data_IF_377455175343
#
_entry.id   IF_377455175343
#
_cell.length_a   1.000
_cell.length_b   1.000
_cell.length_c   1.000
_cell.angle_alpha   90.00
_cell.angle_beta   90.00
_cell.angle_gamma   90.00
#
_symmetry.space_group_name_H-M   'P 1'
#
loop_
_entity.id
_entity.type
_entity.pdbx_description
1 polymer ?
#
# COMPACT_ATOMS: atom_id res chain seq x y z
N UNK A 1 -27.96 16.38 12.14
CA UNK A 1 -27.02 16.90 13.09
C UNK A 1 -26.90 15.56 13.98
N UNK A 2 -25.92 15.33 14.38
CA UNK A 2 -25.49 14.41 15.78
C UNK A 2 -25.13 15.21 16.70
N UNK A 3 -25.57 15.01 18.12
CA UNK A 3 -24.44 15.37 19.25
C UNK A 3 -24.48 14.37 20.08
N UNK A 4 -22.78 14.51 20.21
CA UNK A 4 -22.18 13.40 20.88
C UNK A 4 -21.19 13.80 21.80
N UNK A 5 -20.82 13.40 22.83
CA UNK A 5 -19.81 13.73 23.46
C UNK A 5 -18.11 13.78 23.43
N UNK A 6 -18.19 12.49 22.27
CA UNK A 6 -17.28 12.04 21.69
C UNK A 6 -17.25 11.91 20.37
N UNK A 7 -15.92 11.76 19.63
CA UNK A 7 -16.02 11.37 18.03
C UNK A 7 -14.95 10.45 17.67
N UNK A 8 -15.04 9.74 16.64
CA UNK A 8 -13.39 9.05 16.61
C UNK A 8 -13.42 8.89 14.93
N UNK A 9 -12.31 9.78 14.52
CA UNK A 9 -12.48 9.51 13.07
C UNK A 9 -11.21 8.60 12.77
N UNK A 10 -11.92 7.08 12.24
CA UNK A 10 -11.63 6.11 11.49
C UNK A 10 -12.05 6.31 9.56
N UNK A 11 -11.61 7.25 8.65
CA UNK A 11 -11.80 7.50 7.48
C UNK A 11 -11.11 6.98 7.00
N UNK A 12 -9.96 5.99 7.23
CA UNK A 12 -9.03 5.65 6.32
C UNK A 12 -8.09 7.03 5.29
N UNK A 13 -7.03 6.29 5.28
CA UNK A 13 -6.28 7.36 4.24
C UNK A 13 -6.65 8.35 2.90
N UNK A 14 -5.41 8.17 2.11
CA UNK A 14 -5.62 8.81 0.64
C UNK A 14 -5.45 8.21 -0.40
N UNK A 15 -5.38 6.99 -0.43
CA UNK A 15 -4.79 6.41 -1.50
C UNK A 15 -5.56 6.34 -2.46
N UNK A 16 -7.09 7.03 -2.51
CA UNK A 16 -7.56 7.50 -3.96
C UNK A 16 -7.12 8.39 -4.95
N UNK A 17 -6.35 9.01 -4.31
CA UNK A 17 -5.61 10.49 -5.12
C UNK A 17 -4.77 9.72 -5.65
N UNK A 18 -3.86 8.86 -5.85
CA UNK A 18 -2.97 8.31 -6.39
C UNK A 18 -3.41 7.81 -7.66
N UNK A 19 -3.25 7.31 -9.08
CA UNK A 19 -3.36 6.66 -10.13
C UNK A 19 -2.72 5.73 -9.95
N UNK A 20 -1.89 5.24 -9.77
CA UNK A 20 -1.74 3.34 -8.52
C UNK A 20 -1.91 3.42 -7.39
N UNK A 21 -3.25 2.65 -6.99
CA UNK A 21 -3.20 2.48 -5.57
C UNK A 21 -3.69 1.15 -5.28
N UNK A 22 -3.38 0.61 -4.67
CA UNK A 22 -3.93 -0.68 -3.66
C UNK A 22 -5.68 -0.49 -2.86
N UNK A 23 -5.71 0.68 -2.41
CA UNK A 23 -6.91 1.67 -1.65
C UNK A 23 -7.78 1.98 -3.28
N UNK A 24 -9.21 1.54 -2.40
CA UNK A 24 -10.10 1.87 -2.88
C UNK A 24 -10.33 3.69 -3.38
N UNK A 25 -10.85 4.03 -4.47
CA UNK A 25 -10.74 5.56 -4.69
C UNK A 25 -11.50 6.36 -4.32
N UNK A 26 -12.39 5.89 -3.44
CA UNK A 26 -13.30 6.89 -1.72
C UNK A 26 -12.58 7.29 -0.91
N UNK A 27 -11.12 7.23 -1.03
CA UNK A 27 -10.47 7.34 0.32
C UNK A 27 -9.41 8.29 -0.28
N UNK A 28 -10.00 9.47 0.07
CA UNK A 28 -9.90 10.86 -0.14
C UNK A 28 -8.67 11.42 0.83
N UNK A 29 -8.83 11.61 1.76
CA UNK A 29 -8.29 12.50 2.98
C UNK A 29 -9.31 12.85 3.43
N UNK A 30 -10.58 12.82 3.28
CA UNK A 30 -11.76 13.98 3.63
C UNK A 30 -11.23 14.80 5.41
N UNK A 31 -10.75 13.78 6.33
CA UNK A 31 -10.82 13.95 7.52
C UNK A 31 -9.49 14.51 7.72
N UNK A 32 -8.30 14.65 6.85
CA UNK A 32 -7.78 15.68 6.79
C UNK A 32 -7.81 17.34 6.12
N UNK A 33 -8.79 16.99 5.08
CA UNK A 33 -9.30 18.53 4.76
C UNK A 33 -10.13 19.08 6.30
N UNK A 34 -10.27 18.17 6.43
CA UNK A 34 -11.44 18.79 7.57
C UNK A 34 -10.51 19.29 8.93
N UNK A 35 -9.25 18.30 9.25
CA UNK A 35 -8.47 18.49 10.34
C UNK A 35 -7.93 20.32 9.89
N UNK A 36 -7.22 20.37 8.72
CA UNK A 36 -6.79 21.79 8.19
C UNK A 36 -8.13 23.10 8.18
N UNK A 37 -8.98 22.82 8.11
CA UNK A 37 -10.23 23.78 8.25
C UNK A 37 -10.40 23.77 9.84
N UNK A 38 -9.99 23.01 10.74
CA UNK A 38 -10.66 23.39 11.96
C UNK A 38 -9.26 23.40 12.88
N UNK A 39 -8.25 23.48 12.20
CA UNK A 39 -6.51 23.80 13.17
C UNK A 39 -6.16 22.53 13.72
N UNK A 40 -7.20 21.05 13.06
CA UNK A 40 -6.63 20.06 14.48
C UNK A 40 -5.09 19.85 13.48
N UNK A 41 -4.26 19.40 14.29
CA UNK A 41 -2.65 19.07 14.07
C UNK A 41 -2.32 18.10 13.02
N UNK A 42 -1.90 17.80 11.80
CA UNK A 42 -1.40 16.76 11.13
C UNK A 42 0.21 16.25 10.87
N UNK A 43 0.46 15.48 11.37
CA UNK A 43 1.81 15.32 11.06
C UNK A 43 2.08 14.22 10.00
N UNK A 44 3.67 14.27 9.18
CA UNK A 44 4.15 13.38 8.68
C UNK A 44 3.42 13.06 7.12
N UNK A 45 2.48 14.35 6.21
CA UNK A 45 1.78 13.86 6.02
C UNK A 45 2.17 14.06 4.31
N UNK A 46 3.69 13.60 4.35
CA UNK A 46 4.51 13.07 3.28
C UNK A 46 4.82 11.90 3.05
N UNK A 47 4.56 11.10 4.47
CA UNK A 47 4.57 9.56 4.54
C UNK A 47 3.71 8.66 3.92
N UNK A 48 4.49 8.24 2.53
CA UNK A 48 3.62 7.09 1.80
C UNK A 48 3.93 6.23 1.43
N UNK A 49 3.40 4.99 1.88
CA UNK A 49 4.52 3.60 1.37
C UNK A 49 3.92 3.13 -0.13
N UNK A 50 4.74 3.10 -0.62
CA UNK A 50 4.56 2.55 -1.94
C UNK A 50 4.38 0.93 -2.17
N UNK A 51 3.85 0.03 -2.42
CA UNK A 51 4.18 -1.58 -2.68
C UNK A 51 4.34 -1.66 -3.97
N UNK A 52 5.70 -1.89 -4.45
CA UNK A 52 6.46 -2.55 -5.49
C UNK A 52 5.84 -3.36 -6.74
N UNK A 53 5.16 -4.36 -5.72
CA UNK A 53 4.48 -5.13 -7.00
C UNK A 53 3.14 -4.93 -6.53
N UNK A 54 2.32 -4.53 -7.38
CA UNK A 54 1.03 -4.62 -8.33
C UNK A 54 0.34 -5.01 -9.41
N UNK A 55 -0.60 -5.72 -9.27
CA UNK A 55 -0.53 -6.57 -11.48
C UNK A 55 -0.95 -4.92 -12.10
N UNK A 56 -0.49 -5.16 -13.06
CA UNK A 56 -0.64 -3.55 -13.73
C UNK A 56 -1.71 -3.91 -14.87
N UNK A 57 -2.72 -3.13 -15.03
CA UNK A 57 -3.61 -3.33 -15.61
C UNK A 57 -4.31 -1.80 -16.28
N UNK A 58 -4.72 -2.08 -17.54
CA UNK A 58 -5.40 -0.59 -18.05
C UNK A 58 -6.73 0.10 -17.46
N UNK A 59 -7.25 -0.91 -16.83
CA UNK A 59 -8.53 -0.86 -16.16
C UNK A 59 -8.27 0.12 -15.46
N UNK A 60 -8.75 1.03 -15.15
CA UNK A 60 -9.24 1.93 -14.01
C UNK A 60 -10.17 1.20 -12.33
N UNK A 61 -9.25 1.75 -11.54
CA UNK A 61 -9.60 1.15 -10.08
C UNK A 61 -8.41 0.40 -9.49
N UNK A 62 -9.00 0.34 -8.53
CA UNK A 62 -8.08 -0.37 -7.26
C UNK A 62 -6.80 -1.43 -7.89
N UNK A 63 -5.97 -1.42 -8.22
CA UNK A 63 -4.84 -2.19 -8.31
C UNK A 63 -4.98 -4.03 -7.46
N UNK A 64 -4.73 -4.59 -7.78
CA UNK A 64 -4.43 -6.22 -6.89
C UNK A 64 -3.05 -6.04 -6.49
N UNK A 65 -3.30 -6.72 -5.11
CA UNK A 65 -1.60 -6.91 -4.74
C UNK A 65 -1.11 -8.10 -4.76
N UNK A 66 0.17 -7.84 -5.69
CA UNK A 66 1.13 -8.98 -5.30
C UNK A 66 1.32 -9.11 -4.09
N UNK A 67 1.41 -10.14 -3.31
CA UNK A 67 1.72 -10.01 -1.80
C UNK A 67 3.19 -10.28 -1.95
N UNK A 68 4.10 -9.63 -1.19
CA UNK A 68 5.54 -9.18 -0.86
C UNK A 68 6.05 -10.91 -0.92
N UNK A 69 5.14 -11.77 0.04
CA UNK A 69 5.28 -13.26 0.39
C UNK A 69 6.12 -13.66 -1.19
N UNK A 70 5.50 -13.70 -2.10
CA UNK A 70 6.08 -13.83 -3.74
C UNK A 70 7.35 -13.54 -4.16
N UNK A 71 7.46 -12.48 -3.82
CA UNK A 71 9.23 -12.34 -3.82
C UNK A 71 9.61 -12.97 -2.85
N UNK A 72 9.54 -13.39 -1.24
CA UNK A 72 10.04 -13.89 -0.23
C UNK A 72 10.21 -15.27 -0.82
N UNK A 73 9.69 -15.47 -1.83
CA UNK A 73 9.57 -17.36 -1.99
C UNK A 73 10.11 -17.45 -3.38
N UNK A 74 10.92 -16.29 -3.90
CA UNK A 74 11.73 -16.76 -4.90
C UNK A 74 11.35 -15.61 -6.40
N UNK A 75 10.13 -15.44 -6.46
CA UNK A 75 9.82 -14.43 -7.66
C UNK A 75 10.64 -13.25 -8.14
N UNK A 76 11.28 -13.50 -8.86
CA UNK A 76 12.04 -12.36 -9.61
C UNK A 76 11.49 -11.24 -10.30
N UNK A 77 12.00 -9.88 -10.62
CA UNK A 77 11.80 -8.64 -10.91
C UNK A 77 12.53 -8.83 -12.29
N UNK A 78 12.12 -8.94 -13.66
CA UNK A 78 12.96 -8.84 -14.93
C UNK A 78 12.76 -7.73 -16.01
N UNK A 79 13.53 -7.17 -16.19
CA UNK A 79 13.37 -6.03 -17.52
C UNK A 79 12.43 -6.17 -19.08
N UNK A 80 12.41 -5.39 -19.50
CA UNK A 80 11.78 -5.76 -21.15
C UNK A 80 12.25 -7.35 -21.73
N UNK A 81 13.86 -7.01 -21.67
CA UNK A 81 14.47 -8.50 -22.13
C UNK A 81 14.62 -9.69 -21.47
N UNK A 82 13.66 -9.52 -20.63
CA UNK A 82 13.68 -10.57 -19.47
C UNK A 82 14.91 -11.09 -18.18
N UNK A 83 15.32 -10.05 -18.50
CA UNK A 83 17.00 -9.84 -17.41
C UNK A 83 16.10 -9.58 -16.28
N UNK A 84 17.37 -9.63 -15.09
CA UNK A 84 16.81 -9.44 -14.00
C UNK A 84 17.66 -8.68 -13.51
N UNK A 85 16.93 -7.18 -12.46
CA UNK A 85 17.21 -6.17 -12.59
C UNK A 85 17.76 -5.69 -11.49
N UNK A 86 17.26 -6.18 -9.79
CA UNK A 86 17.66 -5.80 -9.00
C UNK A 86 17.45 -6.94 -7.72
N UNK A 87 17.56 -7.13 -6.54
CA UNK A 87 17.40 -7.48 -5.16
C UNK A 87 16.09 -7.64 -4.95
N UNK A 88 15.10 -8.29 -4.81
CA UNK A 88 13.94 -8.60 -4.82
C UNK A 88 13.19 -8.33 -3.34
N UNK A 89 14.35 -8.78 -2.22
CA UNK A 89 14.24 -8.75 -0.91
C UNK A 89 14.88 -7.44 -0.12
N UNK A 90 15.14 -6.58 -0.57
CA UNK A 90 15.33 -5.38 -0.35
C UNK A 90 14.15 -4.58 0.25
N UNK A 91 14.49 -3.45 0.82
CA UNK A 91 13.12 -2.43 1.63
C UNK A 91 12.09 -1.99 0.85
N UNK A 92 10.89 -2.37 0.22
CA UNK A 92 10.19 -1.56 -0.28
C UNK A 92 10.41 -0.38 -1.04
N UNK A 93 10.65 0.29 -0.73
CA UNK A 93 10.85 2.31 -1.15
C UNK A 93 12.14 1.30 -2.37
N UNK A 94 13.40 0.97 -1.66
CA UNK A 94 14.49 0.63 -3.04
C UNK A 94 13.84 -0.37 -3.81
N UNK A 95 13.55 -1.01 -3.55
CA UNK A 95 12.80 -1.56 -5.07
C UNK A 95 11.67 -0.82 -5.72
N UNK A 96 11.05 -0.24 -5.02
CA UNK A 96 10.37 0.78 -5.96
C UNK A 96 10.81 1.33 -6.83
N UNK A 97 11.82 2.32 -6.11
CA UNK A 97 13.11 2.63 -6.67
C UNK A 97 13.65 2.80 -8.20
N UNK A 98 13.90 1.02 -7.88
CA UNK A 98 14.43 0.13 -8.72
C UNK A 98 13.62 0.28 -9.69
N UNK A 99 12.08 -0.41 -10.03
CA UNK A 99 11.31 -0.89 -10.98
C UNK A 99 11.14 0.43 -11.26
N UNK A 100 10.59 1.98 -10.49
CA UNK A 100 10.72 2.91 -11.75
C UNK A 100 11.69 3.43 -12.77
N UNK A 101 13.48 3.32 -11.73
CA UNK A 101 14.38 3.44 -12.84
C UNK A 101 14.66 2.73 -14.27
N UNK A 102 14.19 1.39 -13.86
CA UNK A 102 14.11 0.54 -15.03
C UNK A 102 13.21 0.57 -15.88
N UNK A 103 11.41 1.13 -15.70
CA UNK A 103 10.33 1.57 -16.26
C UNK A 103 10.43 2.69 -17.32
N UNK A 104 12.01 3.49 -16.78
CA UNK A 104 12.43 4.72 -17.34
C UNK A 104 13.24 4.42 -18.16
N UNK A 105 14.27 3.23 -18.10
CA UNK A 105 14.88 2.73 -19.08
C UNK A 105 14.74 2.31 -20.39
N UNK A 106 13.61 1.38 -19.79
CA UNK A 106 13.37 0.68 -20.96
C UNK A 106 11.59 1.36 -21.72
N UNK A 107 11.98 2.49 -21.26
CA UNK A 107 10.25 3.09 -21.64
C UNK A 107 9.07 2.49 -21.59
N UNK A 108 8.83 1.82 -20.50
CA UNK A 108 7.70 0.86 -20.19
C UNK A 108 6.63 1.58 -19.11
N UNK A 109 5.50 0.82 -19.21
CA UNK A 109 4.92 1.31 -18.14
C UNK A 109 4.59 0.04 -17.10
N UNK A 110 5.34 -0.21 -16.93
CA UNK A 110 5.25 -1.53 -16.52
C UNK A 110 6.56 -2.61 -16.05
N UNK A 111 6.96 -3.14 -14.93
CA UNK A 111 7.99 -4.46 -15.24
C UNK A 111 7.54 -5.95 -15.39
N UNK A 112 8.32 -6.44 -15.24
CA UNK A 112 7.60 -8.15 -15.19
C UNK A 112 8.41 -9.00 -13.72
N UNK A 113 7.10 -9.84 -13.78
CA UNK A 113 7.42 -10.30 -11.86
C UNK A 113 7.12 -12.10 -12.79
N UNK A 114 8.46 -12.64 -12.62
CA UNK A 114 8.03 -14.29 -13.21
C UNK A 114 8.35 -15.30 -11.90
N UNK A 115 7.38 -15.49 -11.33
CA UNK A 115 7.50 -16.66 -9.79
C UNK A 115 7.79 -18.13 -10.95
N UNK A 116 8.75 -18.21 -11.83
CA UNK A 116 9.38 -19.52 -12.39
C UNK A 116 10.15 -20.55 -11.24
N UNK A 117 11.28 -19.45 -10.79
CA UNK A 117 11.79 -19.47 -9.82
C UNK A 117 11.50 -20.79 -8.48
N UNK A 118 10.22 -20.14 -7.92
CA UNK A 118 9.48 -20.67 -6.78
C UNK A 118 9.34 -22.28 -7.05
N UNK A 119 10.43 -23.19 -6.13
CA UNK A 119 10.12 -24.44 -6.07
C UNK A 119 9.01 -25.23 -5.68
N UNK A 120 7.61 -24.28 -5.69
CA UNK A 120 6.93 -24.45 -5.19
C UNK A 120 5.48 -24.67 -6.19
N UNK A 121 4.40 -25.40 -5.62
CA UNK A 121 3.47 -25.36 -6.71
C UNK A 121 2.95 -23.86 -6.50
N UNK A 122 2.64 -22.84 -7.13
CA UNK A 122 2.45 -21.59 -7.02
C UNK A 122 0.81 -21.34 -7.07
N UNK A 123 0.14 -22.68 -7.66
CA UNK A 123 -1.22 -22.48 -7.58
C UNK A 123 -2.25 -22.57 -6.18
N UNK A 124 -1.25 -23.99 -5.77
CA UNK A 124 -1.85 -24.15 -4.12
C UNK A 124 -0.68 -22.98 -3.18
N UNK A 125 0.19 -22.94 -3.71
CA UNK A 125 0.81 -21.57 -2.22
C UNK A 125 0.00 -19.93 -2.43
N UNK A 126 -0.37 -19.73 -3.62
CA UNK A 126 -0.77 -18.43 -4.13
C UNK A 126 -1.99 -18.61 -4.41
N UNK A 127 -3.28 -19.26 -3.81
CA UNK A 127 -4.66 -19.82 -4.99
C UNK A 127 -5.32 -18.19 -5.46
N UNK A 128 -5.20 -17.09 -4.49
CA UNK A 128 -5.86 -16.22 -5.22
C UNK A 128 -5.28 -15.18 -5.67
N UNK A 129 -3.86 -14.95 -5.54
CA UNK A 129 -3.04 -14.41 -6.88
C UNK A 129 -3.48 -15.18 -7.88
N UNK A 130 -3.02 -16.26 -8.32
CA UNK A 130 -3.25 -17.21 -9.57
C UNK A 130 -4.76 -17.19 -10.43
N UNK A 131 -5.91 -17.17 -9.50
CA UNK A 131 -7.10 -16.54 -9.90
C UNK A 131 -7.23 -15.47 -10.52
N UNK A 132 -6.95 -14.27 -10.02
CA UNK A 132 -6.84 -12.62 -10.30
C UNK A 132 -5.96 -13.01 -11.52
N UNK A 133 -4.82 -13.45 -11.61
CA UNK A 133 -4.34 -12.93 -12.63
C UNK A 133 -4.71 -13.97 -13.72
N UNK A 134 -5.31 -15.43 -13.68
CA UNK A 134 -5.78 -15.97 -14.79
C UNK A 134 -7.18 -14.83 -14.92
N UNK A 135 -7.69 -14.52 -14.08
CA UNK A 135 -8.92 -13.29 -15.28
C UNK A 135 -8.68 -11.96 -15.51
N UNK A 136 -7.87 -11.55 -15.39
CA UNK A 136 -6.71 -10.59 -15.92
C UNK A 136 -5.87 -11.19 -17.39
N UNK A 137 -5.63 -12.37 -17.33
CA UNK A 137 -5.61 -13.15 -18.54
C UNK A 137 -3.41 -13.88 -18.55
N UNK A 138 -3.43 -13.85 -17.56
CA UNK A 138 -2.25 -14.21 -16.99
C UNK A 138 -1.57 -15.77 -16.37
N UNK A 139 -1.32 -16.65 -17.39
CA UNK A 139 -1.15 -17.72 -16.26
C UNK A 139 0.08 -17.60 -15.76
N UNK A 140 0.35 -17.38 -14.23
CA UNK A 140 1.56 -17.32 -13.87
C UNK A 140 2.53 -18.54 -13.23
N UNK A 141 2.14 -19.33 -14.27
CA UNK A 141 2.39 -20.84 -13.87
C UNK A 141 3.56 -20.68 -15.38
N UNK A 142 3.11 -20.54 -16.34
CA UNK A 142 3.46 -20.27 -17.55
C UNK A 142 4.40 -19.01 -18.21
N UNK A 143 4.06 -18.07 -17.27
CA UNK A 143 4.86 -16.57 -18.12
C UNK A 143 4.72 -15.75 -17.19
N UNK A 144 5.33 -14.72 -17.16
CA UNK A 144 5.80 -13.80 -16.08
C UNK A 144 4.51 -12.87 -15.92
N UNK A 145 4.21 -12.10 -14.88
CA UNK A 145 3.38 -11.01 -15.05
C UNK A 145 3.65 -9.51 -15.05
N UNK A 146 2.77 -8.52 -15.62
CA UNK A 146 3.68 -7.30 -15.84
C UNK A 146 2.74 -6.88 -13.98
N UNK A 147 3.84 -6.40 -13.71
CA UNK A 147 3.47 -5.10 -12.27
C UNK A 147 4.58 -3.67 -12.18
N UNK A 148 3.64 -3.10 -11.31
CA UNK A 148 3.73 -1.66 -11.17
C UNK A 148 3.66 -1.41 -9.66
N UNK A 149 5.01 -0.76 -9.05
CA UNK A 149 4.71 0.11 -8.12
C UNK A 149 3.18 0.90 -7.84
N UNK A 150 2.31 0.66 -6.36
CA UNK A 150 1.94 1.81 -6.64
C UNK A 150 1.47 2.23 -4.70
N UNK A 151 0.83 3.34 -4.45
CA UNK A 151 0.66 3.49 -3.18
C UNK A 151 -0.34 2.25 -2.47
N UNK A 152 0.02 2.17 -1.48
CA UNK A 152 -0.69 1.21 -0.58
C UNK A 152 -1.08 1.64 0.93
N UNK A 153 0.03 2.63 1.24
CA UNK A 153 -0.52 2.57 3.08
C UNK A 153 0.31 4.23 3.34
N UNK A 154 -0.77 5.15 4.10
CA UNK A 154 -0.58 6.25 4.45
C UNK A 154 -0.22 6.46 5.64
N UNK A 155 1.39 6.40 6.34
CA UNK A 155 1.74 6.44 7.30
C UNK A 155 1.53 7.97 8.20
N UNK A 156 1.35 9.14 7.38
CA UNK A 156 0.95 10.98 7.93
C UNK A 156 -0.62 10.25 8.51
N UNK A 157 -1.35 11.58 8.76
CA UNK A 157 -2.61 12.08 8.85
C UNK A 157 -2.69 12.72 10.15
N UNK A 158 -3.61 12.68 10.89
CA UNK A 158 -4.27 13.70 11.91
C UNK A 158 -3.11 12.49 13.45
N UNK A 159 -2.77 13.95 13.74
CA UNK A 159 -1.34 13.76 14.80
C UNK A 159 -2.12 13.45 16.00
N UNK A 160 -1.86 12.14 16.39
CA UNK A 160 -2.97 11.92 17.64
C UNK A 160 -1.37 11.37 18.64
N UNK A 161 -1.69 11.34 20.23
CA UNK A 161 -1.00 11.25 21.20
C UNK A 161 -1.02 9.05 21.31
N UNK A 162 -0.84 8.62 22.25
CA UNK A 162 -0.64 7.18 23.01
C UNK A 162 -2.11 6.96 22.57
N UNK A 163 -3.15 7.59 23.36
CA UNK A 163 -4.12 7.31 23.82
C UNK A 163 -5.27 7.96 22.66
N UNK A 164 -4.81 8.24 21.14
CA UNK A 164 -5.13 8.62 20.05
C UNK A 164 -6.09 9.84 20.04
N UNK A 165 -5.67 10.58 21.06
CA UNK A 165 -6.42 11.98 21.21
C UNK A 165 -5.71 12.65 20.40
N UNK A 166 -6.66 13.32 19.53
CA UNK A 166 -6.43 14.83 18.62
C UNK A 166 -6.12 15.93 19.52
N UNK A 167 -5.42 16.86 18.51
CA UNK A 167 -5.44 18.48 19.10
C UNK A 167 -6.50 19.19 19.26
N UNK A 168 -8.00 18.67 19.49
CA UNK A 168 -8.83 19.01 19.66
C UNK A 168 -9.36 18.18 20.25
N UNK A 169 -10.33 18.96 21.33
CA UNK A 169 -10.94 18.46 22.62
C UNK A 169 -11.83 17.19 22.28
N UNK A 170 -12.27 16.87 23.33
CA UNK A 170 -13.28 15.33 22.65
C UNK A 170 -13.25 14.88 21.03
N UNK A 171 -12.13 14.81 20.36
CA UNK A 171 -11.67 14.63 19.34
C UNK A 171 -10.87 13.38 19.16
N UNK A 172 -10.66 11.64 18.53
CA UNK A 172 -10.09 10.93 18.51
C UNK A 172 -9.96 10.75 17.01
N UNK A 173 -8.58 9.62 16.90
CA UNK A 173 -8.61 9.39 16.00
C UNK A 173 -7.56 8.12 15.52
N UNK A 174 -7.85 7.18 14.57
CA UNK A 174 -7.44 5.60 14.84
C UNK A 174 -7.28 5.07 13.97
N UNK A 175 -6.44 4.31 13.37
CA UNK A 175 -6.12 3.34 11.43
C UNK A 175 -5.62 4.29 11.26
N UNK A 176 -5.56 3.94 9.62
CA UNK A 176 -4.67 4.93 8.66
C UNK A 176 -5.07 6.41 8.67
N UNK A 177 -5.94 6.77 9.01
CA UNK A 177 -6.68 8.21 9.23
C UNK A 177 -5.54 8.91 10.54
N UNK A 178 -4.92 9.02 11.09
CA UNK A 178 -4.30 8.73 12.13
C UNK A 178 -2.61 8.71 11.87
N UNK A 179 -1.79 9.78 12.95
CA UNK A 179 -0.37 9.52 12.53
C UNK A 179 0.06 9.43 14.48
N UNK A 180 0.29 8.11 15.16
CA UNK A 180 0.22 8.06 16.28
C UNK A 180 2.05 7.93 16.19
N UNK A 181 2.64 7.79 15.32
CA UNK A 181 4.20 7.65 15.14
C UNK A 181 4.73 5.91 14.88
N UNK A 182 4.27 4.94 14.84
CA UNK A 182 4.36 3.97 15.25
C UNK A 182 4.88 3.28 13.63
N UNK A 183 4.24 3.92 12.88
CA UNK A 183 5.41 3.30 11.22
C UNK A 183 6.53 3.89 11.14
N UNK A 184 6.85 5.34 11.32
CA UNK A 184 7.49 6.27 10.56
C UNK A 184 7.37 6.71 9.47
N UNK A 185 8.59 6.36 8.69
CA UNK A 185 8.70 7.04 7.17
C UNK A 185 8.57 5.31 6.63
N UNK A 186 8.37 4.07 6.91
CA UNK A 186 8.05 3.08 6.06
C UNK A 186 7.43 1.97 7.08
N UNK A 187 6.63 1.71 7.09
CA UNK A 187 5.85 0.46 7.74
C UNK A 187 6.12 -0.87 7.44
N UNK A 188 6.27 -1.78 8.76
CA UNK A 188 6.32 -3.19 8.22
C UNK A 188 5.14 -3.71 8.04
N UNK A 189 5.07 -4.93 7.14
CA UNK A 189 4.21 -5.51 6.62
C UNK A 189 3.20 -5.73 7.57
N UNK A 190 2.09 -5.71 7.28
CA UNK A 190 0.98 -6.28 8.53
C UNK A 190 0.94 -5.55 9.37
N UNK A 191 1.61 -4.76 9.98
CA UNK A 191 1.48 -3.69 11.31
C UNK A 191 0.41 -2.93 11.15
N UNK A 192 -0.16 -2.50 10.22
CA UNK A 192 -1.12 -1.43 10.01
C UNK A 192 -2.43 -2.13 10.90
N UNK A 193 -2.46 -3.38 10.93
CA UNK A 193 -3.85 -4.08 12.03
C UNK A 193 -3.47 -4.27 13.38
N UNK A 194 -2.68 -4.41 13.64
CA UNK A 194 -2.44 -4.16 15.20
C UNK A 194 -2.24 -2.96 15.38
N UNK A 195 -1.87 -1.84 14.56
CA UNK A 195 -1.88 -0.64 15.11
C UNK A 195 -3.36 -0.22 15.34
N UNK A 196 -3.97 -0.24 14.17
CA UNK A 196 -5.36 0.00 14.22
C UNK A 196 -6.11 -0.54 15.08
N UNK A 197 -5.94 -1.98 15.95
CA UNK A 197 -7.07 -2.46 16.85
C UNK A 197 -6.40 -2.06 18.32
N UNK A 198 -5.09 -1.59 18.20
CA UNK A 198 -4.85 -1.13 19.56
C UNK A 198 -4.99 0.40 20.06
N UNK A 199 -5.19 1.19 18.65
CA UNK A 199 -5.21 2.71 18.97
C UNK A 199 -6.88 2.51 19.05
N UNK A 200 -7.22 2.03 18.32
CA UNK A 200 -9.30 1.90 18.17
C UNK A 200 -9.46 1.43 19.74
N UNK A 201 -8.85 0.63 20.33
CA UNK A 201 -9.30 0.36 22.00
C UNK A 201 -8.87 1.27 22.62
N UNK A 202 -7.74 2.38 22.38
CA UNK A 202 -7.62 3.62 23.27
C UNK A 202 -8.19 4.71 22.78
N UNK A 203 -9.02 4.43 22.11
CA UNK A 203 -9.59 6.03 21.70
C UNK A 203 -11.08 5.90 22.64
#
# INVERSE_FOLDING_TARGET
>A
EIHTENTIWASGGIGGRYKHSTNFPHLTGDALAIAIHRNVALKNVNYVQIHPTTLYSQKKGRRFLISESVRGEGAVLLDKNGERFTDELQPRDVVSREIHRQMEKDHTKHVWLSLKPIPLDVKERFPNIYQKCLEEGYDITKEPIPVVPAQHYFMGGVKVDSNSETTMDHLYAAGETSCNGVHGANRLASNSLLESLVFAERA
#
